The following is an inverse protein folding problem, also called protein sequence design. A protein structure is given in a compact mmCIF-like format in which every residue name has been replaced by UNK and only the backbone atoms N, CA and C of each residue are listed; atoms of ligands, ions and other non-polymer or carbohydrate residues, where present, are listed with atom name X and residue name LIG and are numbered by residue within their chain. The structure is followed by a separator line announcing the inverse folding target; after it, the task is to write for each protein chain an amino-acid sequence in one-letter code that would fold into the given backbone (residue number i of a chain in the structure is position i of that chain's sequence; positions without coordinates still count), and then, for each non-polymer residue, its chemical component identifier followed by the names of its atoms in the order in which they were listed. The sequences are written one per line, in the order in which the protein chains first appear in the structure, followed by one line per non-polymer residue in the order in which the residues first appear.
data_IF_102964008243
#
_entry.id   IF_102964008243
#
_cell.length_a   1.000
_cell.length_b   1.000
_cell.length_c   1.000
_cell.angle_alpha   90.00
_cell.angle_beta   90.00
_cell.angle_gamma   90.00
#
_symmetry.space_group_name_H-M   'P 1'
#
loop_
_entity.id
_entity.type
_entity.pdbx_description
1 polymer ?
#
# COMPACT_ATOMS: atom_id res chain seq x y z
N UNK A 1 -3.12 -49.37 46.90
CA UNK A 1 -2.30 -48.78 46.85
C UNK A 1 -2.87 -47.63 47.87
N UNK A 2 -3.18 -47.20 48.75
CA UNK A 2 -3.44 -45.82 49.13
C UNK A 2 -2.68 -44.86 49.29
N UNK A 3 -2.84 -43.96 48.26
CA UNK A 3 -2.36 -42.40 47.86
C UNK A 3 -2.39 -41.57 49.40
N UNK A 4 -0.83 -41.47 49.80
CA UNK A 4 -1.20 -40.37 50.95
C UNK A 4 -1.62 -38.72 50.22
N UNK A 5 -2.40 -37.95 51.27
CA UNK A 5 -2.88 -37.00 51.29
C UNK A 5 -1.68 -35.91 50.54
N UNK A 6 -0.41 -35.68 51.41
CA UNK A 6 0.40 -35.50 50.49
C UNK A 6 1.13 -35.45 48.88
N UNK A 7 0.50 -36.83 48.66
CA UNK A 7 0.95 -36.70 47.26
C UNK A 7 -0.35 -36.49 46.44
N UNK A 8 -1.49 -36.12 47.16
CA UNK A 8 -2.58 -35.83 46.09
C UNK A 8 -2.46 -34.32 46.22
N UNK A 9 -1.42 -33.45 47.15
CA UNK A 9 -1.03 -32.00 47.07
C UNK A 9 -0.15 -31.80 46.15
N UNK A 10 0.48 -32.71 46.23
CA UNK A 10 2.06 -32.49 45.07
C UNK A 10 1.61 -32.79 43.82
N UNK A 11 0.65 -33.35 43.73
CA UNK A 11 -0.32 -33.90 42.33
C UNK A 11 -0.82 -32.66 41.58
N UNK A 12 -1.63 -31.64 42.81
CA UNK A 12 -2.38 -30.73 42.24
C UNK A 12 -1.71 -29.17 41.87
N UNK A 13 -0.63 -29.39 42.86
CA UNK A 13 0.40 -28.16 42.41
C UNK A 13 1.05 -28.72 41.36
N UNK A 14 1.45 -29.52 40.86
CA UNK A 14 2.21 -29.62 39.37
C UNK A 14 1.23 -29.36 38.32
N UNK A 15 -0.31 -29.88 38.67
CA UNK A 15 -1.22 -29.36 37.14
C UNK A 15 -1.66 -27.83 37.30
N UNK A 16 -1.71 -26.90 39.00
CA UNK A 16 -2.15 -25.61 38.39
C UNK A 16 -0.42 -25.29 37.79
N UNK A 17 0.90 -25.87 37.60
CA UNK A 17 1.43 -25.05 37.17
C UNK A 17 1.68 -25.25 35.23
N UNK A 18 0.90 -26.09 35.14
CA UNK A 18 0.68 -26.40 33.46
C UNK A 18 -0.56 -25.19 33.17
N UNK A 19 -1.05 -24.66 33.82
CA UNK A 19 -2.20 -23.54 33.45
C UNK A 19 -1.33 -22.15 32.81
N UNK A 20 0.15 -22.17 33.54
CA UNK A 20 0.57 -20.82 33.05
C UNK A 20 1.47 -20.79 31.69
N UNK A 21 0.43 -20.72 30.68
CA UNK A 21 0.29 -20.37 28.94
C UNK A 21 0.78 -19.11 28.84
N UNK A 22 2.36 -18.80 28.71
CA UNK A 22 2.50 -16.92 27.82
C UNK A 22 2.13 -17.35 27.01
N UNK A 23 1.07 -16.07 26.76
CA UNK A 23 0.17 -15.59 25.73
C UNK A 23 0.84 -15.24 24.59
N UNK A 24 2.02 -14.07 25.39
CA UNK A 24 2.63 -12.77 24.82
C UNK A 24 3.51 -13.48 23.88
N UNK A 25 3.70 -14.61 23.94
CA UNK A 25 5.43 -14.94 22.80
C UNK A 25 4.97 -15.08 21.43
N UNK A 26 3.95 -15.52 21.00
CA UNK A 26 3.44 -15.79 19.64
C UNK A 26 3.31 -14.22 19.35
N UNK A 27 2.74 -13.16 20.06
CA UNK A 27 2.17 -11.78 19.86
C UNK A 27 3.38 -11.12 19.52
N UNK A 28 4.38 -11.07 18.43
CA UNK A 28 5.36 -10.14 17.83
C UNK A 28 4.87 -9.22 17.39
N UNK A 29 4.93 -7.74 17.52
CA UNK A 29 5.07 -6.63 16.67
C UNK A 29 6.04 -7.08 15.63
N UNK A 30 6.30 -6.61 14.18
CA UNK A 30 7.08 -6.67 13.18
C UNK A 30 8.27 -5.49 14.02
N UNK A 31 9.42 -6.08 13.85
CA UNK A 31 10.56 -5.90 14.55
C UNK A 31 11.36 -4.75 13.41
N UNK A 32 10.82 -4.49 12.26
CA UNK A 32 11.52 -3.70 11.18
C UNK A 32 10.54 -3.18 10.48
N UNK A 33 9.17 -3.25 10.80
CA UNK A 33 8.09 -2.32 9.61
C UNK A 33 6.97 -1.99 10.66
N UNK A 34 6.11 -1.13 10.06
CA UNK A 34 5.01 -0.88 10.95
C UNK A 34 3.87 -2.11 10.66
N UNK A 35 3.53 -2.36 12.24
CA UNK A 35 2.50 -3.46 11.76
C UNK A 35 1.07 -3.05 11.39
N UNK A 36 0.11 -3.19 10.89
CA UNK A 36 -1.03 -3.00 10.18
C UNK A 36 -1.79 -2.32 11.30
N UNK A 37 -1.94 -3.58 12.73
CA UNK A 37 -2.95 -2.48 13.67
C UNK A 37 -2.07 -1.17 14.68
N UNK A 38 -1.20 -1.38 14.22
CA UNK A 38 -0.07 -0.13 14.26
C UNK A 38 0.29 1.39 14.01
N UNK A 39 -0.35 1.37 12.82
CA UNK A 39 -0.01 2.65 12.06
C UNK A 39 -0.60 3.71 11.89
N UNK A 40 -2.08 3.56 12.34
CA UNK A 40 -3.20 4.32 11.74
C UNK A 40 -3.40 5.51 13.22
N UNK A 41 -2.42 6.20 14.07
CA UNK A 41 -3.13 6.33 15.30
C UNK A 41 -2.50 7.75 15.37
N UNK A 42 -1.82 8.95 14.40
CA UNK A 42 -1.49 9.55 14.81
C UNK A 42 -2.16 10.65 13.42
N UNK A 43 -1.68 12.12 13.47
CA UNK A 43 -1.45 13.32 12.72
C UNK A 43 -0.73 12.93 11.37
N UNK A 44 0.60 12.51 12.28
CA UNK A 44 1.59 12.62 11.52
C UNK A 44 1.83 11.17 10.64
N UNK A 45 1.40 9.87 11.26
CA UNK A 45 0.72 8.93 10.10
C UNK A 45 -0.31 8.91 8.81
N UNK A 46 -1.11 9.86 9.10
CA UNK A 46 -2.10 10.48 8.41
C UNK A 46 -1.13 11.28 7.44
N UNK A 47 -0.52 11.60 7.97
CA UNK A 47 0.46 12.78 6.72
C UNK A 47 1.38 11.81 6.38
N UNK A 48 2.20 10.74 6.51
CA UNK A 48 2.86 9.52 5.96
C UNK A 48 2.08 8.91 5.60
N UNK A 49 0.86 8.77 5.26
CA UNK A 49 -0.20 7.49 4.42
C UNK A 49 -0.41 8.36 3.08
N UNK A 50 -0.88 10.01 3.27
CA UNK A 50 -1.12 10.74 1.76
C UNK A 50 0.37 10.95 1.60
N UNK A 51 1.09 11.03 2.12
CA UNK A 51 2.49 11.30 1.25
C UNK A 51 2.81 10.11 0.36
N UNK A 52 2.75 9.25 0.92
CA UNK A 52 2.32 7.41 0.09
C UNK A 52 1.90 7.62 -1.45
N UNK A 53 0.82 8.33 -0.96
CA UNK A 53 -0.15 8.38 -2.35
C UNK A 53 0.71 9.40 -4.04
N UNK A 54 1.20 10.18 -2.61
CA UNK A 54 1.96 11.04 -4.00
C UNK A 54 3.01 10.10 -4.55
N UNK A 55 3.75 9.77 -3.65
CA UNK A 55 4.95 8.72 -4.13
C UNK A 55 4.79 8.45 -5.49
N UNK A 56 3.70 7.75 -5.49
CA UNK A 56 3.55 6.29 -7.05
C UNK A 56 3.68 7.53 -8.40
N UNK A 57 3.29 9.27 -7.90
CA UNK A 57 3.66 10.36 -9.47
C UNK A 57 5.24 9.73 -9.60
N UNK A 58 5.95 9.93 -8.19
CA UNK A 58 7.30 9.97 -8.81
C UNK A 58 7.80 8.70 -9.67
N UNK A 59 7.48 7.28 -9.54
CA UNK A 59 7.36 6.53 -10.60
C UNK A 59 6.47 7.13 -11.84
N UNK A 60 5.93 7.65 -11.25
CA UNK A 60 4.95 7.67 -13.09
C UNK A 60 5.60 8.96 -13.85
N UNK A 61 6.67 10.04 -12.99
CA UNK A 61 7.09 11.36 -13.64
C UNK A 61 8.34 10.65 -14.93
N UNK A 62 9.02 9.62 -14.26
CA UNK A 62 9.90 8.83 -15.21
C UNK A 62 9.38 8.29 -16.98
N UNK A 63 8.04 7.63 -16.53
CA UNK A 63 7.25 7.64 -17.80
C UNK A 63 6.50 8.71 -18.11
N UNK A 64 6.19 9.83 -17.93
CA UNK A 64 5.47 11.08 -18.51
C UNK A 64 6.02 11.51 -19.78
N UNK A 65 7.46 11.71 -20.10
CA UNK A 65 8.49 11.64 -20.86
C UNK A 65 7.80 11.08 -21.91
N UNK A 66 7.49 9.79 -21.91
CA UNK A 66 6.54 8.74 -23.13
C UNK A 66 5.48 9.65 -23.73
N UNK A 67 4.77 9.91 -22.84
CA UNK A 67 3.65 10.88 -22.93
C UNK A 67 3.51 12.04 -24.01
N UNK A 68 4.57 12.61 -23.51
CA UNK A 68 4.51 13.73 -24.29
C UNK A 68 5.74 13.86 -25.64
N UNK A 69 6.11 12.67 -25.57
CA UNK A 69 7.33 12.10 -26.19
C UNK A 69 6.97 11.54 -27.58
N UNK A 70 5.32 11.40 -27.90
CA UNK A 70 4.63 10.28 -28.74
C UNK A 70 4.73 10.84 -29.99
N UNK A 71 5.01 12.73 -30.20
CA UNK A 71 4.77 12.87 -31.57
C UNK A 71 6.70 13.90 -31.33
N UNK A 72 6.88 13.41 -30.81
CA UNK A 72 8.39 14.23 -30.94
C UNK A 72 9.49 13.09 -30.85
N UNK A 73 9.32 11.67 -31.39
CA UNK A 73 10.09 10.95 -31.43
C UNK A 73 10.85 11.00 -33.16
N UNK A 74 11.70 10.82 -32.51
CA UNK A 74 12.54 10.65 -34.43
C UNK A 74 13.11 9.56 -34.52
N UNK A 75 14.01 9.11 -35.82
CA UNK A 75 14.44 8.39 -36.37
C UNK A 75 15.54 7.64 -35.54
N UNK A 76 15.99 7.94 -34.21
CA UNK A 76 17.23 7.73 -33.42
C UNK A 76 15.94 6.11 -32.28
N UNK A 77 15.17 7.18 -32.01
CA UNK A 77 13.83 6.45 -31.05
C UNK A 77 13.68 4.71 -31.90
N UNK A 78 13.78 4.44 -33.13
CA UNK A 78 13.24 3.25 -33.57
C UNK A 78 14.12 1.98 -33.24
N UNK A 79 15.25 2.73 -32.59
CA UNK A 79 16.87 1.59 -31.93
C UNK A 79 16.39 1.56 -30.99
N UNK A 80 15.54 1.96 -30.11
CA UNK A 80 15.12 2.04 -28.87
C UNK A 80 14.04 1.35 -28.02
N UNK A 81 13.65 1.46 -26.20
CA UNK A 81 12.60 0.41 -26.16
C UNK A 81 11.35 1.26 -26.83
N UNK A 82 11.17 2.35 -27.43
CA UNK A 82 10.12 2.97 -28.52
C UNK A 82 9.80 2.53 -29.62
N UNK A 83 10.31 1.91 -30.10
CA UNK A 83 9.89 1.44 -31.48
C UNK A 83 8.82 0.74 -31.60
N UNK A 84 8.50 -0.09 -31.13
CA UNK A 84 6.64 -0.35 -31.25
C UNK A 84 5.77 1.15 -31.52
N UNK A 85 5.98 1.97 -30.45
CA UNK A 85 5.28 3.23 -30.55
C UNK A 85 5.57 4.43 -31.76
N UNK A 86 6.44 4.32 -32.39
CA UNK A 86 7.25 4.72 -33.89
C UNK A 86 6.52 4.06 -34.92
N UNK A 87 6.29 3.03 -34.47
CA UNK A 87 6.14 1.92 -35.72
C UNK A 87 4.40 1.73 -35.45
N UNK A 88 3.63 2.31 -34.79
CA UNK A 88 2.52 1.44 -34.27
C UNK A 88 2.06 0.44 -33.90
N UNK A 89 3.21 -0.74 -33.70
CA UNK A 89 3.51 -1.79 -33.30
C UNK A 89 3.28 -1.86 -32.05
N UNK A 90 3.02 -1.05 -31.32
CA UNK A 90 3.13 -1.41 -29.94
C UNK A 90 2.18 -2.41 -29.14
N UNK A 91 3.26 -3.62 -28.34
CA UNK A 91 2.34 -4.75 -28.07
C UNK A 91 1.37 -4.44 -27.07
N UNK A 92 0.00 -4.91 -27.06
CA UNK A 92 -0.86 -4.44 -26.05
C UNK A 92 -0.26 -5.30 -24.65
N UNK A 93 0.56 -5.96 -24.48
CA UNK A 93 1.50 -6.37 -23.03
C UNK A 93 2.61 -5.90 -22.99
N UNK A 94 3.27 -4.72 -23.33
CA UNK A 94 4.53 -4.13 -23.58
C UNK A 94 4.52 -3.82 -21.94
N UNK A 95 5.97 -3.92 -21.71
CA UNK A 95 6.10 -3.97 -20.10
C UNK A 95 5.83 -2.08 -19.80
N UNK A 96 5.60 -1.05 -20.56
CA UNK A 96 5.04 0.22 -20.34
C UNK A 96 3.92 0.28 -20.09
N UNK A 97 3.26 -0.68 -20.37
CA UNK A 97 1.42 -0.80 -20.40
C UNK A 97 1.24 -1.26 -18.77
N UNK A 98 2.12 -2.62 -18.84
CA UNK A 98 1.51 -3.41 -17.76
C UNK A 98 2.17 -2.64 -16.59
N UNK A 99 3.41 -1.67 -16.25
CA UNK A 99 3.80 -1.18 -15.05
C UNK A 99 3.12 0.05 -15.22
N UNK A 100 2.52 0.94 -16.09
CA UNK A 100 1.35 1.83 -15.81
C UNK A 100 0.38 1.99 -15.00
N UNK A 101 -0.13 0.41 -15.67
CA UNK A 101 -1.56 -0.21 -14.64
C UNK A 101 -1.15 -0.64 -13.44
N UNK A 102 -0.26 -1.40 -13.28
CA UNK A 102 0.00 -1.40 -12.01
C UNK A 102 0.53 -0.52 -11.02
N UNK A 103 1.07 0.57 -11.19
CA UNK A 103 1.20 2.14 -10.57
C UNK A 103 -0.21 2.35 -10.37
N UNK A 104 -1.31 2.68 -11.30
CA UNK A 104 -2.00 3.58 -11.43
C UNK A 104 -3.05 2.97 -10.32
N UNK A 105 -3.63 1.31 -10.07
CA UNK A 105 -4.08 0.34 -9.48
C UNK A 105 -3.21 0.79 -8.01
N UNK A 106 -1.89 0.69 -7.71
CA UNK A 106 -0.95 0.98 -6.32
C UNK A 106 -1.38 2.38 -5.79
N UNK A 107 -1.33 3.63 -6.60
CA UNK A 107 -2.20 4.69 -6.23
C UNK A 107 -3.60 4.47 -5.61
N UNK A 108 -4.47 4.13 -6.47
CA UNK A 108 -5.69 3.92 -6.37
C UNK A 108 -6.02 2.97 -4.84
N UNK A 109 -5.11 2.31 -4.50
CA UNK A 109 -5.10 1.66 -3.16
C UNK A 109 -4.87 1.81 -2.18
N UNK A 110 -3.77 2.42 -2.36
CA UNK A 110 -2.95 3.45 -1.36
C UNK A 110 -4.09 4.89 -0.62
N UNK A 111 -4.61 4.97 -2.04
CA UNK A 111 -5.67 6.00 -1.37
C UNK A 111 -6.99 5.78 -0.80
N UNK A 112 -7.64 4.83 -1.08
CA UNK A 112 -8.30 3.76 -0.36
C UNK A 112 -8.27 3.71 1.05
N UNK A 113 -6.94 3.52 1.19
CA UNK A 113 -6.64 2.91 2.43
C UNK A 113 -5.92 3.98 3.21
N UNK A 114 -5.83 5.51 2.48
CA UNK A 114 -5.80 6.47 3.69
C UNK A 114 -7.44 6.48 4.09
N UNK A 115 -8.15 6.79 3.00
CA UNK A 115 -9.91 7.43 2.72
C UNK A 115 -10.47 6.61 4.13
N UNK A 116 -10.18 5.24 3.86
CA UNK A 116 -10.73 4.24 5.27
C UNK A 116 -10.21 4.50 6.72
N UNK A 117 -8.84 4.77 7.20
CA UNK A 117 -8.46 5.10 7.94
C UNK A 117 -8.58 5.97 8.60
N UNK A 118 -7.87 6.95 8.14
CA UNK A 118 -7.79 8.41 8.28
C UNK A 118 -9.22 9.06 9.02
N UNK A 119 -10.49 8.84 8.79
CA UNK A 119 -11.31 9.23 9.45
C UNK A 119 -11.44 9.13 10.99
N UNK A 120 -10.89 7.90 11.09
CA UNK A 120 -11.02 7.62 12.79
C UNK A 120 -10.10 8.19 13.74
N UNK A 121 -9.32 8.91 13.04
CA UNK A 121 -7.94 9.51 13.84
C UNK A 121 -8.20 10.76 14.49
N UNK A 122 -7.93 11.23 16.03
CA UNK A 122 -8.28 11.86 16.22
C UNK A 122 -7.04 13.19 15.99
N UNK A 123 -7.11 14.06 15.07
CA UNK A 123 -6.52 15.04 14.91
C UNK A 123 -6.86 16.43 14.81
N UNK A 124 -6.37 17.74 14.29
CA UNK A 124 -7.08 18.73 13.82
C UNK A 124 -7.92 18.57 12.50
N UNK A 125 -9.17 19.18 12.64
CA UNK A 125 -10.31 18.67 11.45
C UNK A 125 -9.77 19.37 10.33
N UNK A 126 -9.42 20.39 10.05
CA UNK A 126 -8.64 21.36 9.08
C UNK A 126 -7.31 20.21 8.28
N UNK A 127 -6.66 19.98 9.31
CA UNK A 127 -5.82 18.41 8.42
C UNK A 127 -5.74 17.51 8.07
N UNK A 128 -7.70 16.76 8.85
CA UNK A 128 -7.81 15.46 8.25
C UNK A 128 -8.78 16.41 6.85
N UNK A 129 -9.32 17.08 7.06
CA UNK A 129 -10.12 17.35 5.59
C UNK A 129 -9.27 17.35 4.71
N UNK A 130 -8.25 18.28 5.01
CA UNK A 130 -7.17 18.76 3.59
C UNK A 130 -6.55 16.49 3.40
N UNK A 131 -6.52 16.27 4.19
CA UNK A 131 -6.26 14.69 3.70
C UNK A 131 -7.16 13.72 2.71
N UNK A 132 -7.96 13.80 3.52
CA UNK A 132 -9.30 13.09 2.60
C UNK A 132 -9.59 13.73 1.25
N UNK A 133 -9.28 14.97 1.23
CA UNK A 133 -9.64 15.76 -0.27
C UNK A 133 -8.73 15.52 -1.30
N UNK A 134 -7.56 15.49 -0.44
CA UNK A 134 -6.07 14.95 -1.31
C UNK A 134 -6.37 13.54 -1.78
N UNK A 135 -6.55 12.60 -1.05
CA UNK A 135 -6.66 11.55 -1.05
C UNK A 135 -7.99 11.11 -2.23
N UNK A 136 -9.08 11.86 -2.39
CA UNK A 136 -9.54 11.73 -2.91
C UNK A 136 -9.44 12.16 -4.44
N UNK A 137 -8.65 13.79 -4.67
CA UNK A 137 -8.41 13.93 -5.94
C UNK A 137 -7.09 13.32 -6.41
N UNK A 138 -6.16 12.04 -5.79
CA UNK A 138 -5.60 11.94 -6.00
C UNK A 138 -5.85 10.37 -6.91
N UNK A 139 -6.85 9.69 -6.22
CA UNK A 139 -7.71 8.38 -6.64
C UNK A 139 -8.50 8.80 -7.84
N UNK A 140 -8.93 10.13 -7.83
CA UNK A 140 -9.83 10.30 -8.98
C UNK A 140 -8.75 10.64 -10.05
N UNK A 141 -7.75 11.50 -10.05
CA UNK A 141 -6.80 11.36 -11.04
C UNK A 141 -6.23 9.79 -11.41
N UNK A 142 -5.68 8.74 -10.53
CA UNK A 142 -5.07 7.65 -10.90
C UNK A 142 -6.24 6.91 -11.83
N UNK A 143 -7.93 6.87 -11.83
CA UNK A 143 -8.60 6.48 -12.48
C UNK A 143 -9.03 7.42 -13.72
N UNK A 144 -8.63 8.45 -13.66
CA UNK A 144 -8.73 9.33 -15.16
C UNK A 144 -7.69 8.58 -16.34
N UNK A 145 -6.19 8.71 -15.22
CA UNK A 145 -5.35 8.06 -15.89
C UNK A 145 -5.12 6.33 -16.35
N UNK A 146 -5.85 5.78 -15.74
CA UNK A 146 -6.35 4.76 -16.37
C UNK A 146 -7.43 4.90 -17.53
N UNK A 147 -8.13 5.58 -17.55
CA UNK A 147 -9.30 6.05 -18.87
C UNK A 147 -8.40 6.30 -19.70
N UNK A 148 -7.71 7.66 -19.81
CA UNK A 148 -6.87 8.04 -20.84
C UNK A 148 -5.84 6.84 -21.26
N UNK A 149 -4.92 5.60 -20.87
CA UNK A 149 -4.40 4.99 -21.12
C UNK A 149 -4.98 3.79 -21.81
N UNK A 150 -6.12 3.06 -21.01
CA UNK A 150 -6.77 1.93 -21.31
C UNK A 150 -8.45 1.85 -21.64
N UNK A 151 -8.97 3.17 -22.04
CA UNK A 151 -9.87 3.77 -22.11
C UNK A 151 -11.37 3.22 -20.92
N UNK A 152 -12.11 2.46 -21.19
CA UNK A 152 -13.14 1.67 -20.25
C UNK A 152 -12.61 0.94 -19.01
N UNK A 153 -12.51 0.77 -17.66
CA UNK A 153 -11.84 0.32 -16.90
C UNK A 153 -12.86 0.06 -15.67
#
# INVERSE_FOLDING_TARGET
MQMNKLNIIGVLVLLLGTLSACNDFLDRDSLVGLSEGGFWKSEQDAIMGVNAVYEVNREFTNSIVIYGMMDDFTDISYQSFATGLTTGAFPANAAFYSASWGMFYKGIYRANTVLKNVPGIAMNEAVKNRIIGEAHFLRGYYYFKLWDYFGGV
#
